data_IF_130672927854
#
_entry.id   IF_130672927854
#
_cell.length_a   1.000
_cell.length_b   1.000
_cell.length_c   1.000
_cell.angle_alpha   90.00
_cell.angle_beta   90.00
_cell.angle_gamma   90.00
#
_symmetry.space_group_name_H-M   'P 1'
#
loop_
_entity.id
_entity.type
_entity.pdbx_description
1 polymer ?
#
# COMPACT_ATOMS: atom_id res chain seq x y z
N UNK A 1 17.51 -26.63 25.06
CA UNK A 1 16.57 -26.12 25.79
C UNK A 1 15.21 -25.67 25.31
N UNK A 2 15.74 -25.47 24.18
CA UNK A 2 14.44 -24.65 23.03
C UNK A 2 13.69 -25.57 21.86
N UNK A 3 14.36 -27.18 21.82
CA UNK A 3 13.59 -27.54 21.15
C UNK A 3 12.11 -28.18 21.31
N UNK A 4 11.51 -28.44 22.50
CA UNK A 4 10.10 -28.10 22.86
C UNK A 4 9.32 -26.91 21.80
N UNK A 5 9.83 -25.85 22.38
CA UNK A 5 9.33 -24.28 21.59
C UNK A 5 9.23 -24.33 19.86
N UNK A 6 10.81 -24.76 19.54
CA UNK A 6 10.44 -25.00 17.78
C UNK A 6 9.84 -25.43 17.70
N UNK A 7 9.71 -27.21 18.17
CA UNK A 7 8.59 -27.96 17.67
C UNK A 7 7.12 -27.13 17.56
N UNK A 8 6.91 -26.66 18.57
CA UNK A 8 5.31 -26.17 18.68
C UNK A 8 5.35 -24.58 18.13
N UNK A 9 5.97 -24.15 17.64
CA UNK A 9 6.10 -23.18 16.69
C UNK A 9 7.16 -22.74 15.56
N UNK A 10 6.69 -23.86 14.54
CA UNK A 10 7.16 -23.80 13.20
C UNK A 10 7.57 -22.56 12.54
N UNK A 11 8.82 -22.36 11.50
CA UNK A 11 9.12 -21.34 11.05
C UNK A 11 7.81 -21.40 9.86
N UNK A 12 6.83 -20.44 9.43
CA UNK A 12 6.02 -20.40 8.52
C UNK A 12 6.33 -19.38 7.34
N UNK A 13 5.99 -19.84 6.19
CA UNK A 13 6.40 -19.17 4.72
C UNK A 13 6.02 -17.52 5.31
N UNK A 14 5.05 -16.88 5.81
CA UNK A 14 4.88 -15.86 6.52
C UNK A 14 6.18 -14.84 7.07
N UNK A 15 7.26 -15.51 7.68
CA UNK A 15 7.87 -15.25 8.72
C UNK A 15 9.50 -14.90 7.98
N UNK A 16 10.47 -14.76 7.93
CA UNK A 16 11.89 -14.61 7.69
C UNK A 16 12.58 -15.25 8.91
N UNK A 17 12.10 -14.62 10.13
CA UNK A 17 12.13 -15.27 11.74
C UNK A 17 11.21 -15.45 12.17
N UNK A 18 10.71 -16.31 13.64
CA UNK A 18 10.04 -16.66 14.27
C UNK A 18 10.21 -16.40 15.52
N UNK A 19 9.71 -15.73 17.01
CA UNK A 19 10.40 -15.85 18.00
C UNK A 19 8.92 -15.18 18.84
N UNK A 20 9.89 -14.82 19.92
CA UNK A 20 8.46 -14.87 21.53
C UNK A 20 7.64 -13.36 20.51
N UNK A 21 8.39 -12.43 19.73
CA UNK A 21 7.70 -10.80 19.59
C UNK A 21 6.41 -11.54 18.24
N UNK A 22 7.14 -12.00 17.44
CA UNK A 22 5.87 -12.32 16.48
C UNK A 22 4.53 -13.54 17.28
N UNK A 23 4.90 -13.96 18.12
CA UNK A 23 3.74 -15.17 19.04
C UNK A 23 3.03 -13.43 19.27
N UNK A 24 3.58 -12.42 20.36
CA UNK A 24 3.40 -11.21 21.18
C UNK A 24 2.14 -10.81 19.64
N UNK A 25 2.88 -10.72 18.41
CA UNK A 25 2.00 -9.84 17.66
C UNK A 25 1.19 -10.57 17.04
N UNK A 26 1.28 -11.42 16.63
CA UNK A 26 -0.42 -13.13 16.75
C UNK A 26 -1.40 -12.30 17.54
N UNK A 27 -1.58 -13.01 18.68
CA UNK A 27 -1.79 -12.46 19.92
C UNK A 27 -2.55 -11.29 19.91
N UNK A 28 -1.63 -10.16 20.07
CA UNK A 28 -2.36 -8.93 19.91
C UNK A 28 -3.16 -9.07 18.74
N UNK A 29 -3.12 -9.26 17.41
CA UNK A 29 -3.54 -8.76 16.53
C UNK A 29 -5.22 -9.51 16.32
N UNK A 30 -4.89 -10.73 17.20
CA UNK A 30 -6.02 -12.18 17.37
C UNK A 30 -6.83 -11.41 18.07
N UNK A 31 -6.81 -10.62 18.91
CA UNK A 31 -7.01 -10.01 20.15
C UNK A 31 -8.00 -8.65 19.43
N UNK A 32 -7.10 -7.74 19.21
CA UNK A 32 -7.76 -6.36 18.30
C UNK A 32 -8.67 -6.84 17.22
N UNK A 33 -8.54 -8.09 16.13
CA UNK A 33 -9.43 -8.31 15.31
C UNK A 33 -11.06 -8.93 16.08
N UNK A 34 -10.93 -9.72 17.68
CA UNK A 34 -11.67 -9.80 18.14
C UNK A 34 -12.59 -9.04 18.71
N UNK A 35 -12.13 -7.48 19.33
CA UNK A 35 -12.52 -6.67 19.73
C UNK A 35 -13.75 -5.79 18.50
N UNK A 36 -12.91 -5.93 17.18
CA UNK A 36 -12.79 -5.13 16.32
C UNK A 36 -14.49 -5.84 15.47
N UNK A 37 -14.52 -7.35 15.58
CA UNK A 37 -15.62 -8.01 14.97
C UNK A 37 -16.59 -8.00 16.48
N UNK A 38 -16.32 -7.58 17.25
CA UNK A 38 -17.36 -7.52 18.39
C UNK A 38 -18.49 -6.44 18.30
N UNK A 39 -17.33 -5.24 17.82
CA UNK A 39 -17.72 -3.73 17.51
C UNK A 39 -18.64 -4.05 16.46
N UNK A 40 -18.26 -4.63 15.65
CA UNK A 40 -18.87 -4.71 14.40
C UNK A 40 -20.32 -5.07 14.23
N UNK A 41 -20.70 -5.90 15.20
CA UNK A 41 -21.18 -6.62 15.14
C UNK A 41 -22.84 -6.30 16.56
N UNK A 42 -22.12 -5.61 17.00
CA UNK A 42 -22.68 -5.01 17.93
C UNK A 42 -23.51 -3.30 17.84
N UNK A 43 -24.67 -2.92 18.84
CA UNK A 43 -25.80 -2.15 18.17
C UNK A 43 -24.52 -1.04 19.26
N UNK A 44 -24.33 0.30 18.67
CA UNK A 44 -24.07 1.30 19.72
C UNK A 44 -24.45 2.76 19.21
N UNK A 45 -24.78 3.43 20.54
CA UNK A 45 -25.10 4.88 19.99
C UNK A 45 -24.32 5.65 19.07
N UNK A 46 -24.75 6.13 18.12
CA UNK A 46 -24.42 7.07 17.03
C UNK A 46 -23.48 7.96 17.30
N UNK A 47 -22.14 8.07 16.96
CA UNK A 47 -20.73 9.00 17.57
C UNK A 47 -19.93 8.35 17.88
N UNK A 48 -20.12 7.35 18.82
CA UNK A 48 -19.32 7.01 19.24
C UNK A 48 -18.45 5.97 18.68
N UNK A 49 -17.40 5.64 19.66
CA UNK A 49 -16.05 4.89 18.90
C UNK A 49 -16.36 3.91 18.73
N UNK A 50 -17.26 2.58 19.45
CA UNK A 50 -17.86 1.85 18.86
C UNK A 50 -18.25 1.41 17.95
N UNK A 51 -19.42 2.42 17.24
CA UNK A 51 -19.68 2.38 16.16
C UNK A 51 -19.18 2.93 15.14
N UNK A 52 -18.30 3.72 15.39
CA UNK A 52 -17.21 3.95 13.99
C UNK A 52 -16.23 3.12 13.31
N UNK A 53 -15.56 2.27 14.59
CA UNK A 53 -14.95 1.20 13.92
C UNK A 53 -16.05 0.19 13.36
N UNK A 54 -17.17 -0.09 14.04
CA UNK A 54 -17.26 -1.43 13.72
C UNK A 54 -18.28 -0.82 12.32
N UNK A 55 -18.85 0.05 12.50
CA UNK A 55 -18.96 0.57 10.65
C UNK A 55 -17.74 0.75 9.21
N UNK A 56 -16.63 1.46 9.90
CA UNK A 56 -15.14 1.55 9.70
C UNK A 56 -14.92 -0.11 9.34
N UNK A 57 -15.37 -1.49 10.08
CA UNK A 57 -15.11 -2.62 9.57
C UNK A 57 -15.78 -3.48 8.53
N UNK A 58 -17.05 -2.99 8.51
CA UNK A 58 -18.37 -3.85 7.59
C UNK A 58 -18.13 -2.98 6.60
N UNK A 59 -17.51 -1.74 6.19
CA UNK A 59 -17.68 -1.12 5.06
C UNK A 59 -16.33 -1.55 4.15
N UNK A 60 -15.03 -1.96 4.99
CA UNK A 60 -13.63 -2.58 4.80
C UNK A 60 -14.23 -4.33 4.33
N UNK A 61 -14.90 -4.50 5.03
CA UNK A 61 -15.29 -6.20 4.65
C UNK A 61 -16.43 -6.58 3.35
N UNK A 62 -17.18 -5.32 3.39
CA UNK A 62 -18.03 -5.40 2.03
C UNK A 62 -17.58 -6.18 0.44
N UNK A 63 -17.24 -7.33 0.79
CA UNK A 63 -16.45 -7.80 -0.94
C UNK A 63 -17.52 -7.72 -1.80
N UNK A 64 -18.85 -7.49 -1.57
CA UNK A 64 -20.21 -7.91 -2.56
C UNK A 64 -20.23 -6.25 -3.18
N UNK A 65 -20.07 -5.44 -1.83
CA UNK A 65 -19.92 -3.68 -2.35
C UNK A 65 -18.64 -3.35 -3.31
N UNK A 66 -17.57 -4.31 -2.86
CA UNK A 66 -16.24 -3.67 -3.43
C UNK A 66 -16.14 -3.83 -4.92
N UNK A 67 -16.78 -5.52 -4.99
CA UNK A 67 -16.89 -5.90 -6.07
C UNK A 67 -17.65 -5.54 -7.18
N UNK A 68 -18.86 -5.11 -6.53
CA UNK A 68 -19.82 -4.06 -7.70
C UNK A 68 -19.52 -2.87 -7.93
N UNK A 69 -18.75 -1.98 -7.21
CA UNK A 69 -18.05 -0.86 -7.66
C UNK A 69 -16.57 -0.77 -8.44
N UNK A 70 -16.12 -1.95 -8.06
CA UNK A 70 -14.72 -2.02 -8.61
C UNK A 70 -14.00 -0.79 -8.52
N UNK A 71 -13.19 -0.83 -10.14
CA UNK A 71 -12.32 0.55 -9.53
C UNK A 71 -13.21 2.48 -9.89
N UNK A 72 -14.65 2.13 -9.66
CA UNK A 72 -15.46 3.53 -9.83
C UNK A 72 -15.04 4.54 -8.89
N UNK A 73 -14.55 4.58 -7.23
CA UNK A 73 -14.20 4.83 -6.90
C UNK A 73 -13.00 5.94 -6.82
N UNK A 74 -12.01 5.02 -7.63
CA UNK A 74 -11.13 6.17 -7.62
C UNK A 74 -10.96 6.82 -9.45
N UNK A 75 -12.08 6.33 -9.83
CA UNK A 75 -12.06 6.83 -10.91
C UNK A 75 -12.03 8.23 -12.13
N UNK A 76 -12.56 9.21 -10.80
CA UNK A 76 -12.54 10.21 -11.21
C UNK A 76 -11.10 10.69 -11.52
N UNK A 77 -10.06 9.91 -10.73
CA UNK A 77 -8.89 10.54 -10.17
C UNK A 77 -8.12 9.96 -11.25
N UNK A 78 -8.48 9.02 -11.53
CA UNK A 78 -7.85 8.25 -13.01
C UNK A 78 -7.67 9.24 -14.45
N UNK A 79 -9.52 9.52 -14.31
CA UNK A 79 -9.48 10.85 -15.39
C UNK A 79 -8.88 11.99 -15.72
N UNK A 80 -8.73 12.29 -14.64
CA UNK A 80 -7.75 13.54 -14.46
C UNK A 80 -6.04 13.05 -14.49
N UNK A 81 -5.85 12.15 -14.30
CA UNK A 81 -4.94 11.96 -14.65
C UNK A 81 -4.62 11.09 -15.74
N UNK A 82 -5.16 11.05 -16.62
CA UNK A 82 -5.17 10.63 -18.19
C UNK A 82 -5.51 12.57 -19.01
N UNK A 83 -5.77 13.35 -18.48
CA UNK A 83 -6.14 14.75 -18.72
C UNK A 83 -4.94 15.75 -18.81
N UNK A 84 -4.12 14.93 -18.25
CA UNK A 84 -2.84 15.98 -18.15
C UNK A 84 -1.98 15.67 -19.22
N UNK A 85 -1.70 17.66 -19.65
CA UNK A 85 -1.46 17.33 -20.78
C UNK A 85 0.26 18.26 -20.75
N UNK A 86 0.90 18.59 -19.63
CA UNK A 86 2.03 19.47 -19.45
C UNK A 86 2.38 19.05 -18.08
N UNK A 87 3.86 19.13 -17.99
CA UNK A 87 4.92 18.94 -16.66
C UNK A 87 4.12 20.21 -15.42
N UNK A 88 3.65 20.80 -15.16
CA UNK A 88 2.84 21.85 -14.23
C UNK A 88 1.24 21.26 -13.88
N UNK A 89 0.84 20.22 -14.53
CA UNK A 89 -0.39 19.65 -14.44
C UNK A 89 -0.13 18.48 -13.76
N UNK A 90 0.89 17.66 -13.94
CA UNK A 90 1.77 16.50 -13.54
C UNK A 90 1.86 16.84 -11.65
N UNK A 91 2.35 18.12 -11.66
CA UNK A 91 3.07 18.53 -10.13
C UNK A 91 1.61 19.05 -9.04
N UNK A 92 0.66 19.77 -10.14
CA UNK A 92 -0.70 20.28 -9.53
C UNK A 92 -1.56 18.52 -9.51
N UNK A 93 -1.50 18.02 -9.74
CA UNK A 93 -2.38 16.55 -9.88
C UNK A 93 -1.39 15.72 -8.42
N UNK A 94 -0.61 15.85 -8.69
CA UNK A 94 0.64 15.18 -7.61
C UNK A 94 0.34 15.72 -6.23
N UNK A 95 -0.20 17.38 -6.21
CA UNK A 95 -0.13 18.09 -4.84
C UNK A 95 -1.70 17.37 -4.55
N UNK A 96 -2.57 17.11 -5.38
CA UNK A 96 -3.98 16.71 -5.56
C UNK A 96 -3.97 15.72 -4.57
N UNK A 97 -3.42 14.54 -5.47
CA UNK A 97 -3.19 13.04 -4.78
C UNK A 97 -2.60 13.20 -3.37
N UNK A 98 -1.88 13.96 -3.43
CA UNK A 98 -0.98 13.56 -1.94
C UNK A 98 -1.56 14.10 -1.00
N UNK A 99 -2.70 15.02 -1.22
CA UNK A 99 -3.63 15.86 0.31
C UNK A 99 -4.84 14.67 0.33
N UNK A 100 -4.92 13.81 -0.72
CA UNK A 100 -5.96 12.27 -0.49
C UNK A 100 -4.94 11.32 0.04
N UNK A 101 -3.37 11.51 0.69
CA UNK A 101 -3.01 10.37 1.35
C UNK A 101 -2.11 9.24 0.07
N UNK A 102 -2.04 9.88 -0.70
CA UNK A 102 -1.38 8.81 -1.99
C UNK A 102 0.11 9.09 -1.96
N UNK A 103 0.80 8.09 -2.39
CA UNK A 103 2.28 8.48 -2.39
C UNK A 103 2.38 9.18 -4.00
N UNK A 104 3.48 9.71 -3.84
CA UNK A 104 3.93 10.82 -5.33
C UNK A 104 5.61 10.23 -5.35
N UNK A 105 5.91 10.57 -6.23
CA UNK A 105 7.71 10.80 -6.59
C UNK A 105 8.23 11.72 -5.35
N UNK A 106 7.77 12.00 -4.31
CA UNK A 106 8.57 12.16 -3.12
C UNK A 106 7.45 12.51 -1.93
N UNK A 107 8.08 11.92 -0.66
CA UNK A 107 7.49 12.27 0.37
C UNK A 107 8.16 13.27 0.61
N UNK A 108 6.71 13.71 1.58
CA UNK A 108 7.44 15.03 2.42
C UNK A 108 6.76 14.68 4.07
N UNK A 109 7.12 15.55 4.79
CA UNK A 109 7.13 15.19 6.21
C UNK A 109 7.59 16.60 6.94
N UNK A 110 6.93 16.60 8.71
CA UNK A 110 7.51 18.05 9.06
C UNK A 110 7.85 17.38 10.22
N UNK A 111 9.20 17.58 10.66
CA UNK A 111 9.84 17.08 11.33
C UNK A 111 11.12 17.98 12.14
N UNK A 112 11.67 18.34 13.13
CA UNK A 112 12.50 18.81 13.96
C UNK A 112 14.02 19.24 12.94
N UNK A 113 14.23 20.46 12.37
CA UNK A 113 15.80 20.86 11.57
C UNK A 113 16.88 19.94 12.95
N UNK A 114 17.38 19.24 11.98
CA UNK A 114 19.30 18.19 12.38
C UNK A 114 19.97 19.30 13.08
N UNK A 115 19.80 20.62 12.39
CA UNK A 115 20.73 21.86 12.59
C UNK A 115 20.23 22.41 13.75
N UNK A 116 18.81 22.88 14.32
CA UNK A 116 18.21 23.21 14.99
C UNK A 116 17.13 22.64 15.50
N UNK A 117 17.34 22.12 16.92
CA UNK A 117 15.74 21.27 17.34
C UNK A 117 14.84 22.25 17.22
N UNK A 118 14.93 23.46 17.71
CA UNK A 118 14.22 24.15 18.46
C UNK A 118 13.27 24.23 17.36
N UNK A 119 13.26 24.26 16.01
CA UNK A 119 12.28 24.67 14.80
C UNK A 119 11.89 23.14 13.85
N UNK A 120 10.86 23.13 13.28
CA UNK A 120 10.58 22.45 12.70
C UNK A 120 10.47 22.92 10.96
N UNK A 121 11.17 21.84 10.33
CA UNK A 121 11.45 22.18 8.64
C UNK A 121 10.18 21.08 7.84
N UNK A 122 9.67 21.47 7.21
CA UNK A 122 9.39 20.31 5.54
C UNK A 122 11.03 19.76 5.20
N UNK A 123 10.43 18.50 5.66
CA UNK A 123 11.82 17.19 4.87
C UNK A 123 11.11 16.96 3.45
N UNK A 124 11.74 16.55 2.77
CA UNK A 124 11.74 16.26 1.34
C UNK A 124 12.51 14.91 1.07
N UNK A 125 11.87 13.77 0.68
CA UNK A 125 12.24 12.99 0.49
C UNK A 125 12.29 12.07 -0.82
N UNK A 126 12.94 11.22 -1.15
CA UNK A 126 12.38 10.39 -3.06
C UNK A 126 11.98 9.65 -2.21
N UNK A 127 10.85 9.28 -3.49
CA UNK A 127 10.00 8.00 -3.47
C UNK A 127 10.10 7.68 -4.40
N UNK A 128 9.02 6.66 -4.64
CA UNK A 128 8.43 6.43 -5.63
C UNK A 128 9.03 5.23 -6.68
N UNK A 129 9.53 4.60 -6.25
CA UNK A 129 10.23 3.23 -6.07
C UNK A 129 9.07 1.92 -5.68
N UNK A 130 8.42 1.44 -6.63
CA UNK A 130 7.39 0.11 -6.16
C UNK A 130 8.00 -0.82 -5.54
N UNK A 131 8.73 -1.56 -5.77
CA UNK A 131 9.71 -2.82 -5.45
C UNK A 131 10.95 -2.08 -4.24
N UNK A 132 10.80 -1.01 -4.34
CA UNK A 132 12.03 -0.40 -2.43
C UNK A 132 13.21 -0.33 -3.35
N UNK A 133 14.08 -1.52 -3.35
CA UNK A 133 15.39 -1.47 -3.62
C UNK A 133 16.18 -1.58 -4.95
N UNK A 134 17.03 -0.57 -5.43
CA UNK A 134 17.34 -0.84 -6.81
C UNK A 134 17.66 -1.74 -7.48
N UNK A 135 18.20 -2.75 -6.43
CA UNK A 135 18.92 -4.30 -7.08
C UNK A 135 17.26 -5.25 -7.27
N UNK A 136 16.01 -4.76 -7.31
CA UNK A 136 14.92 -5.59 -7.80
C UNK A 136 14.65 -4.88 -9.45
N UNK A 137 15.21 -3.98 -9.67
CA UNK A 137 15.19 -3.35 -10.96
C UNK A 137 16.56 -3.91 -11.87
N UNK A 138 18.01 -3.76 -11.41
CA UNK A 138 18.72 -4.46 -11.97
C UNK A 138 20.19 -5.12 -11.97
N UNK A 139 19.28 -6.13 -11.06
CA UNK A 139 20.32 -6.96 -10.09
C UNK A 139 19.80 -8.55 -11.25
N UNK A 140 20.58 -9.37 -12.07
CA UNK A 140 20.04 -11.04 -12.76
C UNK A 140 20.24 -12.31 -12.26
N UNK A 141 20.05 -12.23 -10.77
CA UNK A 141 19.62 -13.47 -10.46
C UNK A 141 18.51 -13.94 -10.38
N UNK A 142 18.19 -15.32 -10.36
CA UNK A 142 17.10 -15.75 -10.64
C UNK A 142 15.75 -15.09 -9.99
N UNK A 143 16.10 -14.63 -8.26
CA UNK A 143 15.08 -14.97 -7.47
C UNK A 143 14.74 -12.98 -7.79
N UNK A 144 15.64 -12.19 -8.04
CA UNK A 144 15.23 -10.83 -7.91
C UNK A 144 14.76 -10.93 -9.75
N UNK A 145 14.91 -11.35 -10.46
CA UNK A 145 14.17 -11.28 -12.12
C UNK A 145 12.96 -12.09 -11.55
N UNK A 146 12.26 -13.06 -11.46
CA UNK A 146 11.58 -13.43 -10.61
C UNK A 146 10.42 -12.66 -9.77
N UNK A 147 10.36 -12.18 -8.80
CA UNK A 147 10.37 -10.67 -8.56
C UNK A 147 9.91 -9.41 -9.02
N UNK A 148 10.78 -9.08 -10.22
CA UNK A 148 10.45 -8.07 -11.50
C UNK A 148 9.57 -8.63 -12.28
N UNK A 149 9.39 -9.97 -12.69
CA UNK A 149 8.55 -10.34 -13.82
C UNK A 149 7.21 -10.52 -13.27
N UNK A 150 7.30 -10.87 -12.00
CA UNK A 150 5.66 -10.89 -11.25
C UNK A 150 5.39 -9.53 -11.02
N UNK A 151 5.90 -8.82 -10.69
CA UNK A 151 5.28 -7.17 -10.56
C UNK A 151 5.00 -6.59 -11.81
N UNK A 152 5.57 -6.93 -13.14
CA UNK A 152 5.34 -6.64 -14.33
C UNK A 152 3.87 -7.18 -14.40
N UNK A 153 3.40 -8.56 -13.92
CA UNK A 153 2.37 -9.43 -14.75
C UNK A 153 1.33 -8.55 -13.40
N UNK A 154 1.41 -8.34 -12.48
CA UNK A 154 0.90 -7.79 -11.69
C UNK A 154 0.60 -6.48 -11.96
N UNK A 155 1.04 -5.69 -12.38
CA UNK A 155 0.86 -4.12 -13.05
C UNK A 155 0.06 -4.04 -14.07
N UNK A 156 0.23 -5.24 -15.43
CA UNK A 156 -0.95 -5.41 -16.03
C UNK A 156 -1.89 -5.87 -15.59
N UNK A 157 -2.53 -6.58 -15.05
CA UNK A 157 -3.21 -7.31 -14.17
C UNK A 157 -4.19 -5.99 -13.94
N UNK A 158 -3.53 -4.87 -12.74
CA UNK A 158 -4.00 -4.04 -12.18
C UNK A 158 -4.50 -3.15 -13.41
N UNK A 159 -3.77 -2.54 -14.22
CA UNK A 159 -4.14 -1.59 -15.69
C UNK A 159 -5.98 -2.02 -16.50
N UNK A 160 -5.49 -3.62 -16.28
CA UNK A 160 -6.46 -4.05 -17.19
C UNK A 160 -8.37 -4.29 -16.08
N UNK A 161 -7.67 -4.48 -15.09
CA UNK A 161 -8.90 -4.23 -14.24
C UNK A 161 -9.28 -2.54 -13.96
N UNK A 162 -8.76 -1.76 -14.15
CA UNK A 162 -9.21 -0.44 -14.54
C UNK A 162 -9.46 0.31 -16.12
N UNK A 163 -9.91 -1.03 -16.83
CA UNK A 163 -10.04 -0.33 -17.70
C UNK A 163 -9.70 -0.77 -19.04
N UNK A 164 -8.06 -0.98 -18.93
CA UNK A 164 -7.44 -0.64 -19.40
C UNK A 164 -7.74 -1.84 -21.27
N UNK A 165 -7.26 -2.21 -22.30
CA UNK A 165 -7.14 -3.21 -22.81
C UNK A 165 -5.49 -3.57 -22.56
N UNK A 166 -5.76 -4.91 -23.26
CA UNK A 166 -3.98 -6.24 -22.87
C UNK A 166 -3.04 -5.18 -23.56
N UNK A 167 -2.98 -3.96 -24.79
CA UNK A 167 -2.13 -3.80 -24.98
C UNK A 167 -1.90 -2.16 -24.60
N UNK A 168 -2.77 -1.85 -23.95
CA UNK A 168 -2.53 -0.29 -23.25
C UNK A 168 -1.92 -0.96 -21.94
N UNK A 169 -2.40 -1.93 -21.38
CA UNK A 169 -1.69 -2.11 -19.95
C UNK A 169 -0.10 -2.62 -20.18
N UNK A 170 0.23 -2.93 -20.91
CA UNK A 170 1.17 -3.57 -21.29
C UNK A 170 2.12 -2.26 -21.41
N UNK A 171 1.89 -1.10 -22.22
CA UNK A 171 2.58 0.09 -22.56
C UNK A 171 2.33 0.92 -21.48
N UNK A 172 1.60 0.87 -20.73
CA UNK A 172 2.06 1.67 -19.00
C UNK A 172 2.58 0.85 -18.31
N UNK A 173 2.63 -0.57 -18.25
CA UNK A 173 3.17 -1.36 -17.41
C UNK A 173 4.84 -0.66 -17.87
N UNK A 174 5.40 -1.15 -19.17
CA UNK A 174 6.91 -0.75 -19.41
C UNK A 174 6.89 0.93 -18.88
N UNK A 175 6.39 1.51 -19.75
CA UNK A 175 6.12 3.09 -19.19
C UNK A 175 6.48 3.48 -17.31
N UNK A 176 5.88 2.65 -16.22
CA UNK A 176 6.59 2.34 -15.13
C UNK A 176 7.78 2.28 -15.13
N UNK A 177 8.05 0.57 -15.50
CA UNK A 177 9.38 -0.10 -15.18
C UNK A 177 10.47 0.89 -16.19
N UNK A 178 10.07 1.77 -16.92
CA UNK A 178 10.89 2.64 -17.46
C UNK A 178 11.55 3.88 -16.71
N UNK A 179 10.75 4.85 -15.64
CA UNK A 179 11.02 5.74 -15.11
C UNK A 179 11.49 4.96 -13.66
N UNK A 180 10.78 4.36 -13.32
CA UNK A 180 11.52 3.33 -12.20
C UNK A 180 13.34 3.00 -12.23
N UNK A 181 13.27 2.82 -13.37
CA UNK A 181 14.87 1.81 -13.41
C UNK A 181 15.29 3.28 -13.76
N UNK A 182 15.42 4.25 -13.80
CA UNK A 182 16.31 5.48 -14.56
C UNK A 182 17.21 5.89 -13.40
#
# INVERSE_FOLDING_TARGET
>A
ACGGWIKAHPLTGEYSTYGNFEVLIENNNKQLRGLIEAMAKGQHEVGTLEQKIGDLYNIAMDSVKQNKDGYAPIKEDMDAIAAIQDRKEIIAQMAKLGRKGLPGYFGFYIDADIKNSSMNLLQIMQGGLSLGEKEYYLDNDSATVHIRESFKAYMEKMFTLCGSTPEEAKRKMEAVMGIETR
#
